data_IF_332123678799
#
_entry.id   IF_332123678799
#
_cell.length_a   1.000
_cell.length_b   1.000
_cell.length_c   1.000
_cell.angle_alpha   90.00
_cell.angle_beta   90.00
_cell.angle_gamma   90.00
#
_symmetry.space_group_name_H-M   'P 1'
#
loop_
_entity.id
_entity.type
_entity.pdbx_description
1 polymer ?
#
# COMPACT_ATOMS: atom_id res chain seq x y z
N UNK A 1 0.69 38.21 -44.15
CA UNK A 1 0.73 37.94 -43.01
C UNK A 1 0.13 36.76 -42.65
N UNK A 2 -0.18 35.60 -42.65
CA UNK A 2 -0.23 34.50 -41.70
C UNK A 2 -0.35 34.58 -40.59
N UNK A 3 -1.29 33.98 -39.71
CA UNK A 3 -1.82 34.05 -38.28
C UNK A 3 -1.17 32.62 -38.39
N UNK A 4 -0.59 31.85 -37.60
CA UNK A 4 -0.51 30.84 -37.53
C UNK A 4 -0.88 30.26 -35.98
N UNK A 5 -1.92 29.73 -35.73
CA UNK A 5 -3.01 29.61 -34.50
C UNK A 5 -2.57 28.22 -33.97
N UNK A 6 -1.48 28.39 -32.77
CA UNK A 6 -0.66 27.50 -31.86
C UNK A 6 -1.78 26.87 -30.96
N UNK A 7 -2.70 25.95 -31.39
CA UNK A 7 -3.12 24.83 -30.79
C UNK A 7 -2.40 24.22 -29.53
N UNK A 8 -1.61 24.65 -28.37
CA UNK A 8 -1.72 23.98 -26.81
C UNK A 8 -2.78 22.79 -26.69
N UNK A 9 -2.39 21.70 -27.15
CA UNK A 9 -2.71 20.21 -26.81
C UNK A 9 -2.13 20.19 -25.14
N UNK A 10 -2.86 20.76 -24.13
CA UNK A 10 -2.69 20.35 -22.28
C UNK A 10 -2.72 18.98 -22.65
N UNK A 11 -1.77 17.99 -22.37
CA UNK A 11 -2.55 16.78 -21.58
C UNK A 11 -3.52 16.77 -20.15
N UNK A 12 -4.67 16.16 -20.78
CA UNK A 12 -5.36 15.49 -19.66
C UNK A 12 -4.48 14.70 -18.98
N UNK A 13 -4.10 15.20 -17.71
CA UNK A 13 -3.83 14.01 -16.57
C UNK A 13 -4.60 13.07 -16.45
N UNK A 14 -4.72 11.80 -17.44
CA UNK A 14 -5.82 10.83 -17.14
C UNK A 14 -5.49 9.98 -15.29
N UNK A 15 -6.15 10.64 -14.70
CA UNK A 15 -6.23 9.62 -13.25
C UNK A 15 -6.64 8.78 -13.04
N UNK A 16 -5.89 7.92 -13.89
CA UNK A 16 -6.12 6.01 -13.83
C UNK A 16 -6.32 5.73 -12.32
N UNK A 17 -7.70 4.99 -11.81
CA UNK A 17 -7.38 4.15 -10.73
C UNK A 17 -6.62 3.28 -10.53
N UNK A 18 -5.42 3.28 -9.96
CA UNK A 18 -4.37 2.56 -9.59
C UNK A 18 -4.69 1.10 -8.72
N UNK A 19 -3.85 0.17 -8.36
CA UNK A 19 -3.85 -1.15 -7.94
C UNK A 19 -3.46 -0.87 -6.18
N UNK A 20 -2.71 0.63 -6.13
CA UNK A 20 -2.14 0.84 -4.93
C UNK A 20 -1.55 2.50 -4.87
N UNK A 21 -1.54 2.99 -3.81
CA UNK A 21 -1.48 4.37 -3.67
C UNK A 21 0.00 4.32 -3.65
N UNK A 22 0.79 5.10 -4.74
CA UNK A 22 2.46 5.55 -5.12
C UNK A 22 2.18 7.39 -4.46
N UNK A 23 3.46 7.48 -3.55
CA UNK A 23 3.58 8.72 -3.46
C UNK A 23 3.72 9.68 -5.28
N UNK A 24 3.61 10.79 -4.88
CA UNK A 24 3.47 11.26 -6.73
C UNK A 24 4.76 11.29 -7.22
N UNK A 25 5.16 10.70 -7.97
CA UNK A 25 6.52 10.78 -9.02
C UNK A 25 6.58 12.27 -9.93
N UNK A 26 6.51 13.29 -8.96
CA UNK A 26 6.59 14.42 -10.07
C UNK A 26 8.07 14.25 -10.45
N UNK A 27 7.98 14.10 -11.71
CA UNK A 27 8.88 13.94 -12.82
C UNK A 27 10.44 14.74 -12.49
N UNK A 28 11.38 13.87 -11.57
CA UNK A 28 12.63 13.96 -11.38
C UNK A 28 13.32 12.91 -11.05
N UNK A 29 14.35 12.51 -12.45
CA UNK A 29 15.50 12.01 -11.70
C UNK A 29 16.40 12.65 -10.28
N UNK A 30 16.59 11.64 -9.74
CA UNK A 30 17.15 11.74 -8.40
C UNK A 30 18.17 12.74 -8.38
N UNK A 31 18.21 14.00 -7.60
CA UNK A 31 18.50 13.80 -6.34
C UNK A 31 17.93 13.81 -4.74
N UNK A 32 17.94 12.88 -3.88
CA UNK A 32 17.24 13.39 -2.79
C UNK A 32 18.33 14.39 -1.95
N UNK A 33 17.89 15.47 -1.76
CA UNK A 33 18.75 16.65 -1.30
C UNK A 33 17.91 17.31 -0.23
N UNK A 34 18.33 16.62 1.23
CA UNK A 34 17.42 18.22 1.90
C UNK A 34 16.11 17.62 3.07
N UNK A 35 16.34 16.67 3.99
CA UNK A 35 16.09 16.75 5.50
C UNK A 35 16.00 15.19 6.08
N UNK A 36 16.71 15.18 7.47
CA UNK A 36 17.32 13.76 8.03
C UNK A 36 16.44 12.84 8.11
N UNK A 37 15.52 12.47 7.64
CA UNK A 37 14.88 11.80 7.81
C UNK A 37 15.50 10.37 7.41
N UNK A 38 15.82 9.70 8.28
CA UNK A 38 16.54 8.08 7.84
C UNK A 38 15.81 6.78 6.60
N UNK A 39 16.15 7.33 5.26
CA UNK A 39 15.44 6.90 4.32
C UNK A 39 15.31 5.40 4.89
N UNK A 40 13.73 5.44 4.47
CA UNK A 40 13.36 3.64 5.48
C UNK A 40 13.41 3.19 3.63
N UNK A 41 14.19 2.28 3.79
CA UNK A 41 14.16 0.98 3.03
C UNK A 41 12.77 0.15 2.50
N UNK A 42 13.21 -0.20 1.43
CA UNK A 42 11.92 -1.14 1.35
C UNK A 42 12.05 -2.70 2.55
N UNK A 43 13.07 -2.87 2.17
CA UNK A 43 14.18 -4.19 3.55
C UNK A 43 13.19 -3.60 5.23
N UNK A 44 13.14 -2.33 5.39
CA UNK A 44 12.82 -1.95 6.84
C UNK A 44 11.23 -2.17 6.86
N UNK A 45 10.70 -1.68 5.73
CA UNK A 45 9.50 -1.79 5.93
C UNK A 45 8.73 -2.91 5.92
N UNK A 46 9.10 -4.31 4.75
CA UNK A 46 9.48 -5.28 4.98
C UNK A 46 9.04 -6.27 6.14
N UNK A 47 10.86 -6.05 6.85
CA UNK A 47 11.19 -6.10 8.37
C UNK A 47 10.17 -5.88 9.04
N UNK A 48 9.47 -4.65 9.20
CA UNK A 48 8.23 -3.92 10.49
C UNK A 48 6.98 -5.01 9.84
N UNK A 49 6.84 -5.00 8.89
CA UNK A 49 5.58 -6.06 8.44
C UNK A 49 5.38 -7.07 9.25
N UNK A 50 6.24 -8.40 8.78
CA UNK A 50 7.00 -9.43 9.42
C UNK A 50 6.82 -9.41 10.58
N UNK A 51 7.00 -8.60 11.20
CA UNK A 51 7.45 -8.26 12.69
C UNK A 51 6.38 -8.19 13.47
N UNK A 52 5.32 -7.36 12.90
CA UNK A 52 3.90 -6.75 13.06
C UNK A 52 2.81 -8.00 12.89
N UNK A 53 3.01 -8.84 12.20
CA UNK A 53 2.03 -9.95 11.47
C UNK A 53 2.89 -11.36 12.76
N UNK A 54 3.97 -11.34 12.69
CA UNK A 54 4.36 -12.50 14.19
C UNK A 54 3.86 -12.22 15.22
N UNK A 55 3.92 -10.79 15.78
CA UNK A 55 3.54 -10.29 16.63
C UNK A 55 1.98 -10.63 17.37
N UNK A 56 1.30 -10.39 16.09
CA UNK A 56 -0.54 -10.56 16.66
C UNK A 56 -0.83 -12.12 16.24
N UNK A 57 0.20 -12.60 15.46
CA UNK A 57 -0.02 -13.82 15.42
C UNK A 57 0.17 -14.87 16.82
N UNK A 58 1.40 -14.54 17.45
CA UNK A 58 1.74 -14.71 18.52
C UNK A 58 0.88 -14.49 20.18
N UNK A 59 -0.48 -13.50 19.53
CA UNK A 59 -1.30 -12.57 20.18
C UNK A 59 -2.49 -13.88 20.19
N UNK A 60 -2.63 -14.59 19.12
CA UNK A 60 -3.64 -15.27 18.72
C UNK A 60 -3.05 -16.72 19.38
N UNK A 61 -3.83 -17.72 19.73
CA UNK A 61 -4.27 -19.19 20.28
C UNK A 61 -3.59 -19.66 19.11
N UNK A 62 -4.11 -19.60 18.13
CA UNK A 62 -4.29 -20.78 16.94
C UNK A 62 -2.75 -20.16 15.91
N UNK A 63 -1.90 -19.76 16.78
CA UNK A 63 -0.93 -19.06 15.79
C UNK A 63 -1.52 -18.65 14.26
N UNK A 64 -2.09 -17.83 13.90
CA UNK A 64 -2.86 -17.01 12.65
C UNK A 64 -2.91 -15.62 13.39
N UNK A 65 -2.62 -14.50 11.50
CA UNK A 65 -3.18 -13.32 11.65
C UNK A 65 -4.33 -13.17 11.55
N UNK A 66 -5.35 -12.12 12.61
CA UNK A 66 -6.90 -12.55 12.51
C UNK A 66 -6.87 -10.88 11.95
N UNK A 67 -7.50 -10.74 10.56
CA UNK A 67 -8.28 -9.63 10.42
C UNK A 67 -9.62 -9.60 10.27
N UNK A 68 -10.20 -8.60 10.71
CA UNK A 68 -11.90 -8.33 10.53
C UNK A 68 -11.99 -7.38 9.62
N UNK A 69 -12.52 -8.16 8.82
CA UNK A 69 -13.51 -7.56 7.37
C UNK A 69 -14.79 -8.11 7.05
N UNK A 70 -15.41 -6.78 6.79
CA UNK A 70 -16.89 -6.78 6.65
C UNK A 70 -17.65 -7.91 7.63
N UNK A 71 -17.10 -7.41 8.71
CA UNK A 71 -17.95 -8.35 10.01
C UNK A 71 -17.18 -9.60 10.39
N UNK A 72 -16.79 -10.31 9.12
CA UNK A 72 -15.97 -11.48 9.30
C UNK A 72 -14.61 -11.45 10.11
N UNK A 73 -14.14 -12.49 11.06
CA UNK A 73 -12.91 -12.38 10.86
C UNK A 73 -11.95 -13.55 10.91
N UNK A 74 -11.42 -13.16 9.86
CA UNK A 74 -10.30 -13.78 9.14
C UNK A 74 -9.06 -14.40 9.60
N UNK A 75 -9.19 -15.51 9.69
CA UNK A 75 -7.51 -16.07 10.39
C UNK A 75 -6.48 -16.47 9.05
N UNK A 76 -5.89 -16.01 8.82
CA UNK A 76 -4.75 -15.65 8.39
C UNK A 76 -3.28 -16.19 8.16
N UNK A 77 -2.80 -17.23 7.25
CA UNK A 77 -1.32 -17.40 7.39
C UNK A 77 -0.65 -16.42 6.38
N UNK A 78 0.62 -16.08 6.64
CA UNK A 78 1.49 -15.41 5.60
C UNK A 78 1.77 -15.70 4.33
N UNK A 79 1.95 -15.85 3.36
CA UNK A 79 2.66 -16.26 2.43
C UNK A 79 3.53 -15.46 1.84
N UNK A 80 3.74 -14.29 1.40
CA UNK A 80 4.74 -13.22 1.44
C UNK A 80 4.10 -11.73 1.54
N UNK A 81 5.48 -11.10 1.65
CA UNK A 81 5.45 -9.27 1.41
C UNK A 81 5.80 -9.03 -0.05
N UNK A 82 5.27 -8.42 -0.65
CA UNK A 82 5.66 -7.98 -1.97
C UNK A 82 6.42 -6.63 -1.67
N UNK A 83 7.74 -7.26 -1.93
CA UNK A 83 8.86 -6.11 -1.62
C UNK A 83 8.43 -4.84 -3.02
N UNK A 84 7.87 -5.73 -3.94
CA UNK A 84 7.63 -4.59 -5.15
C UNK A 84 6.28 -3.42 -4.77
N UNK A 85 5.75 -3.37 -4.21
CA UNK A 85 5.06 -3.17 -3.76
C UNK A 85 4.69 -2.47 -2.12
N UNK A 86 5.75 -1.83 -2.02
CA UNK A 86 5.93 -1.27 -0.45
C UNK A 86 6.29 0.10 -1.05
N UNK A 87 5.44 0.91 -0.37
CA UNK A 87 5.46 2.37 -0.56
C UNK A 87 5.38 3.27 0.64
N UNK A 88 6.84 4.17 0.49
CA UNK A 88 6.78 5.74 1.40
C UNK A 88 5.76 6.34 0.90
N UNK A 89 4.70 6.61 1.63
CA UNK A 89 3.55 7.51 1.34
C UNK A 89 4.03 8.94 2.57
N UNK A 90 5.24 9.48 2.64
CA UNK A 90 5.48 10.46 3.59
C UNK A 90 5.18 10.52 5.29
N UNK A 91 5.88 11.50 5.59
CA UNK A 91 5.71 11.44 6.88
C UNK A 91 5.32 10.21 8.08
N UNK A 92 6.28 9.82 7.70
CA UNK A 92 6.90 8.24 8.59
C UNK A 92 5.70 7.40 8.34
N UNK A 93 4.85 7.55 7.04
CA UNK A 93 3.66 6.67 6.67
C UNK A 93 3.94 5.88 5.55
N UNK A 94 3.75 4.64 5.47
CA UNK A 94 4.38 3.29 4.51
C UNK A 94 3.14 2.82 4.52
N UNK A 95 3.30 1.86 3.44
CA UNK A 95 1.74 1.27 2.57
C UNK A 95 2.89 -0.47 1.92
N UNK A 96 2.02 -1.16 2.32
CA UNK A 96 2.59 -2.80 1.47
C UNK A 96 1.58 -3.64 1.40
N UNK A 97 1.60 -4.83 0.00
CA UNK A 97 0.47 -5.52 0.07
C UNK A 97 1.29 -6.78 0.34
N UNK A 98 0.41 -7.64 1.23
CA UNK A 98 1.10 -8.77 1.46
C UNK A 98 0.09 -10.20 1.25
N UNK A 99 0.43 -11.28 0.43
CA UNK A 99 -0.32 -12.44 -0.13
C UNK A 99 -0.52 -12.86 1.67
N UNK A 100 -1.82 -13.49 1.53
CA UNK A 100 -2.27 -14.29 2.90
C UNK A 100 -3.31 -15.20 2.99
N UNK A 101 -3.34 -16.62 3.38
CA UNK A 101 -4.07 -17.98 2.81
C UNK A 101 -5.26 -17.67 4.15
N UNK A 102 -6.05 -17.64 4.03
CA UNK A 102 -7.86 -18.09 4.66
C UNK A 102 -7.77 -19.52 5.43
N UNK A 103 -7.88 -19.79 5.96
CA UNK A 103 -8.53 -21.38 6.53
C UNK A 103 -9.39 -22.18 5.95
N UNK A 104 -10.01 -21.10 5.23
CA UNK A 104 -11.39 -21.12 3.71
C UNK A 104 -10.73 -21.54 2.81
N UNK A 105 -9.31 -21.53 2.68
CA UNK A 105 -8.52 -21.69 1.51
C UNK A 105 -8.34 -20.69 0.38
N UNK A 106 -8.46 -19.82 0.42
CA UNK A 106 -8.80 -18.59 -0.19
C UNK A 106 -7.31 -17.38 -0.26
N UNK A 107 -6.65 -16.85 -1.59
CA UNK A 107 -5.95 -16.15 -1.31
C UNK A 107 -6.12 -14.61 -1.07
N UNK A 108 -6.22 -13.67 0.28
CA UNK A 108 -6.03 -12.57 -0.01
C UNK A 108 -4.88 -11.57 -0.04
N UNK A 109 -4.78 -10.83 -1.07
CA UNK A 109 -3.97 -9.77 -0.98
C UNK A 109 -4.66 -8.67 0.16
N UNK A 110 -3.99 -8.24 0.88
CA UNK A 110 -4.07 -7.16 2.53
C UNK A 110 -3.03 -6.19 2.08
N UNK A 111 -3.36 -5.20 2.39
CA UNK A 111 -2.67 -3.74 2.33
C UNK A 111 -2.70 -3.30 3.63
N UNK A 112 -1.54 -3.43 3.96
CA UNK A 112 -1.08 -3.06 5.41
C UNK A 112 -0.54 -1.16 5.36
N UNK A 113 -0.94 -0.73 6.24
CA UNK A 113 -0.50 1.11 6.43
C UNK A 113 0.37 0.38 7.65
N UNK A 114 1.10 1.51 7.74
CA UNK A 114 2.21 1.67 8.84
C UNK A 114 2.46 3.00 9.22
N UNK A 115 2.60 2.96 10.54
CA UNK A 115 3.50 4.30 10.65
C UNK A 115 4.63 4.26 11.47
N UNK A 116 5.49 5.20 11.62
CA UNK A 116 6.53 5.09 12.84
C UNK A 116 7.82 5.34 12.14
N UNK A 117 9.04 4.84 12.85
CA UNK A 117 10.14 4.94 12.60
C UNK A 117 10.58 3.11 12.16
N UNK A 118 12.08 3.01 11.08
CA UNK A 118 12.41 1.43 10.94
C UNK A 118 12.61 0.86 12.40
N UNK A 119 12.58 -0.14 12.30
CA UNK A 119 12.39 -1.23 13.54
C UNK A 119 11.21 -0.51 14.50
N UNK A 120 10.37 0.53 14.53
CA UNK A 120 9.79 0.57 15.48
C UNK A 120 8.53 0.95 14.75
N UNK A 121 8.00 0.33 13.39
CA UNK A 121 7.16 0.25 12.73
C UNK A 121 5.69 -0.36 13.33
N UNK A 122 4.47 0.12 13.11
CA UNK A 122 3.23 0.19 13.73
C UNK A 122 2.66 0.07 13.14
N UNK A 123 1.85 -1.17 12.44
CA UNK A 123 0.11 -1.18 11.23
C UNK A 123 -0.56 -0.57 12.30
N UNK A 124 -1.35 0.49 11.15
CA UNK A 124 -2.17 1.20 11.73
C UNK A 124 -3.99 1.46 11.27
N UNK A 125 -3.49 0.24 10.17
CA UNK A 125 -4.72 0.31 9.14
C UNK A 125 -4.15 -1.28 8.69
N UNK A 126 -5.50 -2.10 8.20
CA UNK A 126 -5.40 -3.34 7.12
C UNK A 126 -6.91 -3.04 6.50
N UNK A 127 -6.46 -3.83 4.93
CA UNK A 127 -7.37 -3.64 4.37
C UNK A 127 -7.81 -4.79 3.70
N UNK A 128 -8.73 -5.58 3.19
CA UNK A 128 -8.74 -6.25 2.47
C UNK A 128 -8.50 -5.81 0.50
N UNK A 129 -7.49 -5.71 0.03
CA UNK A 129 -7.63 -5.24 -1.26
C UNK A 129 -8.14 -6.63 -2.45
N UNK A 130 -7.77 -7.73 -2.26
CA UNK A 130 -7.85 -8.60 -3.42
C UNK A 130 -8.52 -9.77 -2.34
N UNK A 131 -9.44 -10.52 -3.34
CA UNK A 131 -9.97 -12.38 -2.39
C UNK A 131 -9.94 -13.13 -4.06
N UNK A 132 -9.01 -14.20 -3.98
CA UNK A 132 -8.53 -14.86 -5.23
C UNK A 132 -8.38 -14.21 -6.13
N UNK A 133 -7.34 -13.37 -6.10
CA UNK A 133 -7.10 -12.79 -7.02
C UNK A 133 -8.13 -11.77 -7.88
N UNK A 134 -9.05 -10.97 -7.41
CA UNK A 134 -10.22 -10.53 -7.78
C UNK A 134 -10.30 -9.16 -6.66
N UNK A 135 -9.78 -8.24 -7.53
CA UNK A 135 -10.04 -6.95 -6.78
C UNK A 135 -10.88 -6.43 -6.07
N UNK A 136 -11.27 -5.84 -4.91
CA UNK A 136 -12.07 -5.33 -4.34
C UNK A 136 -12.75 -3.94 -4.53
N UNK A 137 -11.53 -3.30 -4.46
CA UNK A 137 -11.29 -1.85 -4.76
C UNK A 137 -10.07 -1.08 -4.99
N UNK A 138 -9.85 0.22 -6.16
CA UNK A 138 -8.99 0.51 -6.43
C UNK A 138 -8.38 1.93 -5.34
N UNK A 139 -7.66 2.34 -5.84
CA UNK A 139 -6.93 3.81 -5.63
C UNK A 139 -6.69 4.75 -6.00
N UNK A 140 -7.50 5.96 -6.17
CA UNK A 140 -7.64 6.99 -6.66
C UNK A 140 -6.91 8.39 -5.86
N UNK A 141 -6.17 8.83 -6.44
CA UNK A 141 -5.43 10.22 -5.90
C UNK A 141 -6.54 11.12 -6.44
N UNK A 142 -6.98 11.97 -5.91
CA UNK A 142 -8.05 13.11 -5.73
C UNK A 142 -7.16 14.42 -5.28
N UNK A 143 -6.41 15.50 -5.57
CA UNK A 143 -5.97 16.76 -4.85
C UNK A 143 -4.67 15.65 -3.65
N UNK A 144 -3.70 15.24 -4.34
CA UNK A 144 -2.99 14.87 -3.23
C UNK A 144 -2.91 13.80 -2.05
N UNK A 145 -4.78 13.58 -2.30
CA UNK A 145 -5.47 12.58 -0.96
C UNK A 145 -5.61 11.51 -1.77
N UNK A 146 -5.46 9.92 -1.36
CA UNK A 146 -5.83 8.37 -1.84
C UNK A 146 -6.81 8.72 -1.06
N UNK A 147 -7.61 7.84 -2.25
CA UNK A 147 -9.59 7.13 -2.09
C UNK A 147 -9.70 6.06 -2.62
N UNK A 148 -10.14 5.50 -1.31
CA UNK A 148 -10.18 3.66 -2.45
C UNK A 148 -11.67 3.97 -2.92
N UNK A 149 -11.83 3.61 -4.24
CA UNK A 149 -12.50 3.39 -5.34
C UNK A 149 -13.16 2.29 -5.52
N UNK A 150 -14.51 1.51 -5.70
CA UNK A 150 -15.28 0.33 -5.67
C UNK A 150 -14.03 -0.34 -7.05
N UNK A 151 -13.36 -1.41 -6.97
CA UNK A 151 -13.44 -2.23 -8.60
C UNK A 151 -14.04 -2.77 -9.21
N UNK A 152 -14.04 -1.76 -10.54
CA UNK A 152 -15.29 -2.18 -11.26
C UNK A 152 -15.45 -3.87 -11.83
#
# INVERSE_FOLDING_TARGET
MAAAIGLFFTPAALVCAQEHPEHPKKGAEHPKKGAAEKQVSTADISAGIKSNIETETKKGSDGKFHVKHEGQDLALDLIRVHDDRLSDLGGGKYFACVDMKGTDGKTYDIDFFLTGQPGKMKVTETSVHKIDGKPLYNWKEENGKWHKVSAS
#
